data_IF_255796463611
#
_entry.id   IF_255796463611
#
_cell.length_a   1.000
_cell.length_b   1.000
_cell.length_c   1.000
_cell.angle_alpha   90.00
_cell.angle_beta   90.00
_cell.angle_gamma   90.00
#
_symmetry.space_group_name_H-M   'P 1'
#
loop_
_entity.id
_entity.type
_entity.pdbx_description
1 polymer ?
#
# COMPACT_ATOMS: atom_id res chain seq x y z
N UNK A 1 14.03 13.56 7.39
CA UNK A 1 13.38 14.03 6.14
C UNK A 1 12.03 13.30 5.50
N UNK A 2 12.50 12.01 5.44
CA UNK A 2 10.79 11.77 4.82
C UNK A 2 9.34 12.32 5.91
N UNK A 3 9.41 12.58 6.77
CA UNK A 3 8.48 13.11 7.47
C UNK A 3 7.54 14.38 7.01
N UNK A 4 8.63 14.80 6.42
CA UNK A 4 7.95 15.95 5.22
C UNK A 4 7.02 15.80 4.61
N UNK A 5 7.24 14.60 3.73
CA UNK A 5 6.13 14.07 3.22
C UNK A 5 4.99 13.84 3.63
N UNK A 6 4.67 13.38 4.90
CA UNK A 6 3.35 13.23 5.66
C UNK A 6 2.11 13.56 5.25
N UNK A 7 2.34 14.98 5.07
CA UNK A 7 1.36 16.34 4.81
C UNK A 7 0.97 16.19 3.41
N UNK A 8 1.96 15.96 2.52
CA UNK A 8 1.42 15.83 1.35
C UNK A 8 0.47 14.76 0.73
N UNK A 9 1.34 13.77 1.27
CA UNK A 9 0.45 12.16 1.28
C UNK A 9 -0.77 12.08 1.77
N UNK A 10 -0.96 12.96 2.94
CA UNK A 10 -2.40 12.67 3.43
C UNK A 10 -3.65 14.06 2.63
N UNK A 11 -3.39 15.08 2.73
CA UNK A 11 -3.99 16.27 2.39
C UNK A 11 -3.92 16.51 0.63
N UNK A 12 -2.96 16.18 0.08
CA UNK A 12 -2.46 15.82 -1.75
C UNK A 12 -2.39 17.70 -1.58
N UNK A 13 -1.87 18.26 -0.63
CA UNK A 13 -1.05 19.98 -0.68
C UNK A 13 0.04 20.02 0.29
N UNK A 14 0.52 21.09 -0.37
CA UNK A 14 2.05 21.50 0.59
C UNK A 14 1.28 22.92 1.17
N UNK A 15 1.67 23.41 2.43
CA UNK A 15 1.66 24.66 2.96
C UNK A 15 2.63 24.95 3.30
N UNK A 16 2.95 25.96 2.79
CA UNK A 16 4.29 27.09 3.27
C UNK A 16 3.54 28.71 3.58
N UNK A 17 3.80 28.37 5.11
CA UNK A 17 3.57 29.90 6.23
C UNK A 17 5.24 30.26 6.10
N UNK A 18 4.52 31.60 5.66
CA UNK A 18 6.03 33.03 5.58
C UNK A 18 5.25 34.03 6.21
N UNK A 19 6.14 35.27 6.68
CA UNK A 19 5.63 36.57 7.37
C UNK A 19 4.56 36.80 6.59
N UNK A 20 4.96 37.27 5.20
CA UNK A 20 4.00 37.36 3.98
C UNK A 20 2.74 36.88 4.25
N UNK A 21 2.58 35.74 4.40
CA UNK A 21 1.25 34.73 4.12
C UNK A 21 1.46 33.17 4.26
N UNK A 22 0.25 32.62 4.06
CA UNK A 22 0.05 31.10 3.95
C UNK A 22 -0.32 30.55 2.64
N UNK A 23 0.74 30.11 2.09
CA UNK A 23 0.45 29.28 0.90
C UNK A 23 -0.14 28.02 0.65
N UNK A 24 -0.91 27.31 -0.53
CA UNK A 24 -1.11 26.19 -0.60
C UNK A 24 -1.09 26.21 -2.03
N UNK A 25 -0.49 24.91 -2.23
CA UNK A 25 -0.28 24.06 -3.81
C UNK A 25 -0.76 23.23 -3.76
N UNK A 26 -1.17 22.41 -5.18
CA UNK A 26 -1.72 20.92 -4.99
C UNK A 26 -0.18 20.44 -5.01
N UNK A 27 -0.49 19.08 -4.52
CA UNK A 27 0.80 18.16 -4.52
C UNK A 27 0.03 16.33 -4.61
N UNK A 28 -0.71 16.58 -5.78
CA UNK A 28 -1.45 15.13 -5.82
C UNK A 28 -0.44 14.44 -6.66
N UNK A 29 0.38 13.27 -6.16
CA UNK A 29 1.30 12.25 -6.60
C UNK A 29 1.19 11.13 -6.00
N UNK A 30 1.76 10.16 -6.90
CA UNK A 30 2.43 8.50 -6.64
C UNK A 30 3.28 8.69 -6.09
N UNK A 31 3.76 7.72 -5.06
CA UNK A 31 4.79 7.72 -4.93
C UNK A 31 5.37 6.37 -4.55
N UNK A 32 6.24 5.93 -5.31
CA UNK A 32 7.05 5.10 -5.15
C UNK A 32 8.56 4.80 -4.96
N UNK A 33 8.83 4.18 -3.69
CA UNK A 33 10.04 3.95 -2.76
C UNK A 33 10.53 2.61 -3.19
N UNK A 34 11.71 3.06 -3.18
CA UNK A 34 12.41 1.05 -2.77
C UNK A 34 13.41 1.57 -1.88
N UNK A 35 14.00 0.19 -0.93
CA UNK A 35 15.02 0.41 -0.21
C UNK A 35 15.44 -0.87 0.27
N UNK A 36 16.64 -1.12 0.47
CA UNK A 36 16.89 -2.26 1.35
C UNK A 36 16.81 -2.63 2.63
N UNK A 37 16.66 -3.92 3.25
CA UNK A 37 15.90 -4.31 4.78
C UNK A 37 17.05 -3.91 5.50
N UNK A 38 18.54 -3.61 5.46
CA UNK A 38 19.70 -3.25 5.96
C UNK A 38 20.73 -2.87 5.46
N UNK A 39 21.64 -1.90 6.13
CA UNK A 39 22.75 -1.26 5.45
C UNK A 39 23.11 -1.92 4.09
N UNK A 40 23.86 -3.45 4.37
CA UNK A 40 24.22 -4.40 3.74
C UNK A 40 23.69 -5.40 2.88
N UNK A 41 22.06 -4.88 2.92
CA UNK A 41 21.25 -5.11 2.11
C UNK A 41 20.66 -6.94 1.74
N UNK A 42 21.49 -7.56 2.84
CA UNK A 42 21.28 -9.28 2.94
C UNK A 42 20.24 -9.26 3.84
N UNK A 43 19.64 -8.59 5.32
CA UNK A 43 19.06 -9.12 5.81
C UNK A 43 17.62 -9.35 4.83
N UNK A 44 16.83 -10.50 5.58
CA UNK A 44 17.04 -11.29 6.96
C UNK A 44 18.15 -12.73 6.80
N UNK A 45 18.47 -12.76 5.68
CA UNK A 45 19.30 -13.96 5.59
C UNK A 45 20.80 -13.68 6.28
N UNK A 46 20.57 -14.25 7.55
CA UNK A 46 21.75 -14.23 9.10
C UNK A 46 23.18 -14.59 8.09
N UNK A 47 23.14 -15.57 7.01
CA UNK A 47 24.42 -16.29 6.99
C UNK A 47 24.82 -14.87 5.80
N UNK A 48 24.40 -14.37 5.11
CA UNK A 48 24.84 -13.18 4.03
C UNK A 48 24.75 -12.03 4.89
N UNK A 49 24.27 -11.55 5.81
CA UNK A 49 23.66 -10.21 7.02
C UNK A 49 25.15 -10.44 7.79
N UNK A 50 26.01 -8.97 7.53
CA UNK A 50 26.81 -8.50 8.74
C UNK A 50 26.68 -7.64 9.23
N UNK A 51 25.04 -6.91 9.12
CA UNK A 51 24.83 -6.20 10.16
C UNK A 51 24.15 -7.01 11.54
N UNK A 52 24.79 -5.93 12.54
CA UNK A 52 24.14 -6.09 13.76
C UNK A 52 22.74 -5.63 14.27
N UNK A 53 22.05 -6.36 15.35
CA UNK A 53 20.51 -6.07 15.49
C UNK A 53 20.58 -4.46 15.31
N UNK A 54 21.04 -3.87 16.11
CA UNK A 54 21.31 -2.42 16.64
C UNK A 54 21.57 -1.66 15.47
N UNK A 55 22.46 -1.86 14.67
CA UNK A 55 22.55 -1.39 13.28
C UNK A 55 21.03 -2.11 11.90
N UNK A 56 20.61 -2.55 11.95
CA UNK A 56 19.44 -2.64 11.37
C UNK A 56 18.50 -2.23 12.15
N UNK A 57 18.30 -1.99 13.28
CA UNK A 57 17.10 -1.56 14.03
C UNK A 57 17.10 0.17 13.80
N UNK A 58 18.72 0.84 13.98
CA UNK A 58 18.82 2.45 13.77
C UNK A 58 18.58 2.19 12.04
N UNK A 59 18.82 1.61 11.17
CA UNK A 59 18.66 2.22 9.65
C UNK A 59 17.27 1.64 9.55
N UNK A 60 16.40 0.91 9.82
CA UNK A 60 15.11 0.58 9.67
C UNK A 60 14.07 1.99 10.23
N UNK A 61 15.06 2.53 11.48
CA UNK A 61 14.15 3.23 12.01
C UNK A 61 14.42 4.79 11.50
N UNK A 62 14.86 4.69 10.58
CA UNK A 62 14.76 6.40 9.34
C UNK A 62 13.59 6.22 9.03
N UNK A 63 12.42 5.24 8.76
CA UNK A 63 11.39 5.10 8.19
C UNK A 63 10.17 5.15 9.62
N UNK A 64 9.77 6.09 9.67
CA UNK A 64 8.64 5.75 11.11
C UNK A 64 7.20 5.02 10.61
N UNK A 65 6.96 4.58 11.68
CA UNK A 65 5.16 4.09 11.69
C UNK A 65 4.12 4.81 11.31
N UNK A 66 4.33 6.51 11.47
CA UNK A 66 3.50 7.22 10.92
C UNK A 66 3.53 7.32 9.65
N UNK A 67 4.96 6.96 9.19
CA UNK A 67 5.25 7.21 7.53
C UNK A 67 4.72 5.93 7.32
N UNK A 68 4.94 4.51 7.49
CA UNK A 68 4.66 3.32 6.59
C UNK A 68 3.05 2.80 6.78
N UNK A 69 1.98 3.38 7.36
CA UNK A 69 0.64 4.07 7.74
C UNK A 69 0.22 4.65 6.82
N UNK A 70 1.10 5.47 5.72
CA UNK A 70 0.70 6.41 4.97
C UNK A 70 0.88 5.49 3.22
N UNK A 71 2.15 4.25 3.25
CA UNK A 71 1.61 3.52 2.15
C UNK A 71 0.87 2.69 2.43
N UNK A 72 0.25 2.65 0.54
CA UNK A 72 -0.75 1.53 0.71
C UNK A 72 0.18 0.66 0.36
N UNK A 73 0.88 0.18 -0.35
CA UNK A 73 1.27 -1.00 -1.06
C UNK A 73 2.84 -0.96 0.15
N UNK A 74 2.97 -2.46 0.60
CA UNK A 74 4.98 -2.58 0.44
C UNK A 74 4.88 -3.72 0.60
N UNK A 75 6.33 -4.41 -1.19
CA UNK A 75 6.00 -5.34 -1.11
C UNK A 75 7.83 -5.70 -1.08
N UNK A 76 8.01 -6.94 -1.19
CA UNK A 76 9.39 -7.70 -0.82
C UNK A 76 9.93 -7.90 -2.15
N UNK A 77 10.77 -7.30 -3.02
CA UNK A 77 11.21 -7.89 -4.05
C UNK A 77 12.69 -8.81 -3.76
N UNK A 78 12.17 -10.59 -4.56
CA UNK A 78 13.22 -11.39 -4.39
C UNK A 78 14.09 -11.28 -4.88
N UNK A 79 15.59 -11.62 -4.41
CA UNK A 79 16.45 -11.91 -5.46
C UNK A 79 16.14 -12.82 -7.15
N UNK A 80 16.54 -12.59 -8.18
CA UNK A 80 16.63 -13.17 -9.03
C UNK A 80 17.39 -14.22 -9.01
N UNK A 81 17.48 -15.34 -9.08
CA UNK A 81 18.47 -16.66 -9.08
C UNK A 81 18.93 -16.93 -10.45
N UNK A 82 20.14 -17.21 -10.85
CA UNK A 82 21.04 -17.39 -11.64
C UNK A 82 20.23 -18.09 -12.71
N UNK A 83 19.91 -19.25 -12.43
CA UNK A 83 18.65 -19.76 -13.10
C UNK A 83 17.48 -19.35 -14.14
N UNK A 84 16.78 -18.15 -13.12
CA UNK A 84 15.90 -17.61 -13.48
C UNK A 84 16.24 -16.46 -14.54
N UNK A 85 17.19 -15.81 -14.43
CA UNK A 85 17.37 -15.16 -15.72
C UNK A 85 17.11 -15.48 -17.01
N UNK A 86 17.47 -16.80 -17.33
CA UNK A 86 17.72 -17.28 -18.60
C UNK A 86 16.31 -18.12 -19.05
N UNK A 87 15.17 -18.30 -17.77
CA UNK A 87 13.95 -19.15 -18.19
C UNK A 87 13.01 -17.77 -19.21
N UNK A 88 13.27 -18.72 -20.26
CA UNK A 88 12.26 -18.37 -21.81
C UNK A 88 10.76 -17.82 -21.10
N UNK A 89 10.23 -17.64 -20.06
CA UNK A 89 8.79 -17.86 -20.02
C UNK A 89 8.41 -16.59 -21.04
N UNK A 90 7.24 -17.11 -20.63
CA UNK A 90 6.10 -15.66 -21.53
C UNK A 90 5.75 -14.99 -20.50
N UNK A 91 6.46 -13.76 -20.11
CA UNK A 91 5.91 -13.08 -19.20
C UNK A 91 4.98 -12.08 -19.66
N UNK A 92 3.78 -11.51 -19.01
CA UNK A 92 3.18 -10.62 -18.55
C UNK A 92 3.35 -9.16 -19.35
N UNK A 93 3.10 -8.27 -20.71
CA UNK A 93 3.55 -7.44 -21.48
C UNK A 93 3.14 -6.11 -21.06
N UNK A 94 3.66 -5.31 -20.90
CA UNK A 94 2.71 -3.88 -20.37
C UNK A 94 1.95 -3.34 -21.00
N UNK A 95 1.54 -3.77 -22.06
CA UNK A 95 -0.33 -3.79 -23.09
C UNK A 95 -0.93 -4.54 -22.58
N UNK A 96 -0.64 -5.75 -22.05
CA UNK A 96 -1.39 -6.68 -20.76
C UNK A 96 -2.44 -6.05 -20.01
N UNK A 97 -0.74 -5.48 -19.17
CA UNK A 97 -1.16 -5.01 -18.01
C UNK A 97 -1.68 -4.03 -17.61
N UNK A 98 -1.52 -3.08 -19.25
CA UNK A 98 -2.68 -1.97 -19.27
C UNK A 98 -3.91 -2.32 -19.22
N UNK A 99 -4.24 -2.94 -20.54
CA UNK A 99 -5.48 -2.94 -20.90
C UNK A 99 -6.26 -3.80 -19.28
N UNK A 100 -5.61 -4.46 -18.75
CA UNK A 100 -5.94 -4.67 -16.81
C UNK A 100 -6.33 -4.27 -16.17
N UNK A 101 -5.37 -3.18 -16.19
CA UNK A 101 -5.57 -1.70 -15.44
C UNK A 101 -6.93 -0.68 -16.23
N UNK A 102 -6.93 -0.24 -17.29
CA UNK A 102 -7.69 0.15 -17.86
C UNK A 102 -9.18 -0.01 -17.68
N UNK A 103 -9.38 -1.67 -17.49
CA UNK A 103 -10.79 -2.25 -17.37
C UNK A 103 -11.34 -2.19 -15.80
N UNK A 104 -10.17 -2.36 -15.05
CA UNK A 104 -10.60 -1.84 -13.50
C UNK A 104 -11.27 -0.33 -13.69
N UNK A 105 -9.84 0.57 -14.30
CA UNK A 105 -10.54 1.93 -14.28
C UNK A 105 -11.57 2.06 -14.47
N UNK A 106 -12.14 1.93 -15.33
CA UNK A 106 -14.14 1.92 -16.12
C UNK A 106 -14.84 1.48 -15.02
N UNK A 107 -14.39 0.40 -14.60
CA UNK A 107 -15.18 -0.19 -13.31
C UNK A 107 -15.50 1.07 -11.99
N UNK A 108 -13.91 1.37 -11.85
CA UNK A 108 -14.53 2.60 -10.97
C UNK A 108 -14.97 3.77 -11.49
N UNK A 109 -14.57 4.68 -13.00
CA UNK A 109 -15.68 5.59 -13.37
C UNK A 109 -16.77 5.38 -13.48
N UNK A 110 -17.56 4.28 -13.43
CA UNK A 110 -18.79 3.83 -13.66
C UNK A 110 -19.07 3.70 -12.09
N UNK A 111 -18.16 3.47 -11.14
CA UNK A 111 -19.11 3.35 -9.69
C UNK A 111 -19.27 4.82 -9.08
N UNK A 112 -18.44 5.68 -9.73
CA UNK A 112 -18.48 7.10 -8.90
C UNK A 112 -19.34 7.89 -9.80
N UNK A 113 -19.19 7.56 -11.06
CA UNK A 113 -20.09 8.72 -11.32
C UNK A 113 -21.29 9.28 -10.81
N UNK A 114 -21.18 10.52 -10.63
CA UNK A 114 -21.85 11.92 -10.19
C UNK A 114 -21.42 11.83 -8.96
N UNK A 115 -20.28 11.55 -8.20
CA UNK A 115 -19.55 11.40 -7.41
C UNK A 115 -17.92 12.51 -8.01
N UNK A 116 -17.90 12.69 -6.55
CA UNK A 116 -16.61 13.64 -6.57
C UNK A 116 -15.04 12.78 -6.45
N UNK A 117 -15.52 11.49 -6.79
CA UNK A 117 -14.42 10.20 -6.20
C UNK A 117 -14.02 9.84 -7.82
N UNK A 118 -12.82 10.04 -7.84
CA UNK A 118 -12.16 8.98 -9.40
C UNK A 118 -11.24 7.87 -9.03
N UNK A 119 -11.08 7.06 -8.33
CA UNK A 119 -10.54 6.13 -8.31
C UNK A 119 -10.74 5.75 -6.40
N UNK A 120 -10.27 4.55 -6.11
CA UNK A 120 -10.77 3.62 -4.84
C UNK A 120 -9.65 4.44 -3.73
N UNK A 121 -8.76 4.98 -4.11
CA UNK A 121 -7.72 6.05 -3.29
C UNK A 121 -8.48 6.96 -2.60
N UNK A 122 -9.55 7.58 -3.59
CA UNK A 122 -10.42 8.97 -3.15
C UNK A 122 -11.42 8.36 -2.25
N UNK A 123 -11.51 7.24 -1.89
CA UNK A 123 -13.32 7.04 -0.77
C UNK A 123 -12.62 7.58 0.52
N UNK A 124 -13.74 8.42 1.17
CA UNK A 124 -13.62 9.12 2.07
C UNK A 124 -14.43 7.77 3.13
N UNK A 125 -13.90 8.06 4.60
CA UNK A 125 -14.91 7.19 5.89
C UNK A 125 -15.85 6.99 5.31
N UNK A 126 -16.78 8.30 5.18
CA UNK A 126 -17.88 8.12 5.35
C UNK A 126 -18.54 7.16 3.92
N UNK A 127 -17.75 7.06 3.17
CA UNK A 127 -18.09 6.77 2.11
C UNK A 127 -17.70 4.98 1.99
N UNK A 128 -17.09 4.58 2.98
CA UNK A 128 -16.93 3.11 2.87
C UNK A 128 -17.68 2.09 3.20
N UNK A 129 -18.67 2.71 3.27
CA UNK A 129 -19.82 1.82 4.03
C UNK A 129 -20.17 2.08 2.79
N UNK A 130 -20.72 2.42 1.72
CA UNK A 130 -21.26 2.14 0.69
C UNK A 130 -20.39 1.87 -0.25
N UNK A 131 -19.05 1.54 0.01
CA UNK A 131 -18.36 1.18 -1.50
C UNK A 131 -17.30 -0.06 -1.34
N UNK A 132 -16.76 0.15 0.20
CA UNK A 132 -16.25 -1.31 0.34
C UNK A 132 -17.14 -2.14 1.18
N UNK A 133 -18.46 -2.37 1.50
CA UNK A 133 -19.28 -3.20 1.58
C UNK A 133 -18.77 -4.85 1.61
N UNK A 134 -18.19 -5.62 3.08
CA UNK A 134 -18.16 -6.27 3.53
C UNK A 134 -19.16 -7.63 4.19
N UNK A 135 -19.30 -8.84 3.27
CA UNK A 135 -19.88 -10.03 4.16
C UNK A 135 -19.80 -10.35 5.09
N UNK A 136 -20.52 -10.87 6.02
CA UNK A 136 -19.99 -11.44 7.40
C UNK A 136 -18.83 -12.10 7.69
N UNK A 137 -18.51 -13.23 5.79
CA UNK A 137 -17.42 -14.01 6.58
C UNK A 137 -15.88 -12.89 6.28
N UNK A 138 -16.12 -11.99 5.66
CA UNK A 138 -14.98 -10.99 5.01
C UNK A 138 -15.07 -10.17 6.45
N UNK A 139 -16.11 -9.79 7.31
CA UNK A 139 -15.79 -8.82 8.16
C UNK A 139 -15.43 -9.95 9.58
N UNK A 140 -15.70 -11.26 9.86
CA UNK A 140 -14.56 -11.96 10.81
C UNK A 140 -13.27 -12.11 10.59
N UNK A 141 -13.03 -12.59 9.17
CA UNK A 141 -11.66 -11.95 8.47
C UNK A 141 -10.79 -11.12 9.41
N UNK A 142 -11.67 -9.66 8.84
CA UNK A 142 -10.67 -8.07 8.94
C UNK A 142 -10.96 -8.50 10.67
N UNK A 143 -12.00 -8.66 11.37
CA UNK A 143 -11.83 -8.45 13.16
C UNK A 143 -10.24 -9.56 13.62
N UNK A 144 -10.56 -10.48 12.98
CA UNK A 144 -9.21 -11.45 13.49
C UNK A 144 -8.03 -10.74 12.72
N UNK A 145 -8.02 -10.25 11.84
CA UNK A 145 -6.69 -9.39 11.35
C UNK A 145 -6.26 -8.23 11.98
N UNK A 146 -7.35 -7.14 12.25
CA UNK A 146 -7.16 -6.53 13.12
C UNK A 146 -6.38 -6.40 14.57
N UNK A 147 -7.03 -7.13 15.33
CA UNK A 147 -6.53 -7.91 16.58
C UNK A 147 -5.18 -8.25 16.76
N UNK A 148 -4.58 -9.46 15.44
CA UNK A 148 -3.76 -10.14 15.41
C UNK A 148 -2.70 -9.19 14.61
N UNK A 149 -2.86 -8.57 13.83
CA UNK A 149 -1.75 -7.68 13.29
C UNK A 149 -1.99 -6.32 14.10
N UNK A 150 -2.63 -5.87 14.84
CA UNK A 150 -2.58 -4.47 15.90
C UNK A 150 -2.50 -3.40 14.58
N UNK A 151 -3.96 -3.96 13.78
CA UNK A 151 -4.24 -2.45 12.64
C UNK A 151 -4.86 -1.78 13.06
N UNK A 152 -4.26 -0.12 12.93
CA UNK A 152 -4.48 0.94 12.95
C UNK A 152 -6.18 1.34 12.66
N UNK A 153 -7.04 2.29 12.77
CA UNK A 153 -8.77 2.52 12.13
C UNK A 153 -8.00 3.12 10.37
N UNK A 154 -7.12 3.68 10.11
CA UNK A 154 -5.90 4.40 9.03
C UNK A 154 -5.68 2.88 8.18
N UNK A 155 -4.50 2.25 9.01
CA UNK A 155 -4.43 1.15 7.96
C UNK A 155 -5.73 -0.24 7.93
N UNK A 156 -7.19 -0.29 8.65
CA UNK A 156 -8.36 -0.79 8.26
C UNK A 156 -8.64 -0.74 6.94
N UNK A 157 -8.97 1.21 6.87
CA UNK A 157 -9.44 1.51 5.78
C UNK A 157 -8.62 1.45 4.69
N UNK A 158 -7.72 1.61 4.53
CA UNK A 158 -6.19 0.81 3.67
C UNK A 158 -6.60 -0.28 3.10
N UNK A 159 -6.53 -0.90 4.10
CA UNK A 159 -7.12 -2.39 3.05
C UNK A 159 -8.02 -3.13 2.85
N UNK A 160 -9.45 -2.00 2.81
CA UNK A 160 -10.61 -2.22 2.39
C UNK A 160 -10.82 -1.83 0.83
N UNK A 161 -9.96 -0.24 0.86
CA UNK A 161 -9.49 0.02 -0.49
C UNK A 161 -8.43 -0.80 -1.32
N UNK A 162 -7.69 -1.14 -1.03
CA UNK A 162 -6.61 -1.89 -2.03
C UNK A 162 -7.71 -3.00 -2.13
N UNK A 163 -8.39 -3.62 -1.16
CA UNK A 163 -9.04 -5.30 -2.00
C UNK A 163 -10.10 -4.89 -2.78
N UNK A 164 -10.78 -3.44 -2.40
CA UNK A 164 -11.53 -2.52 -3.75
C UNK A 164 -11.06 -3.26 -5.16
N UNK A 165 -9.85 -2.62 -4.83
CA UNK A 165 -8.55 -2.51 -6.00
C UNK A 165 -8.51 -3.80 -6.68
N UNK A 166 -8.40 -4.74 -6.13
CA UNK A 166 -7.99 -6.07 -6.32
C UNK A 166 -9.49 -6.40 -6.63
N UNK A 167 -10.71 -6.67 -6.41
CA UNK A 167 -11.76 -6.87 -6.88
C UNK A 167 -12.00 -6.55 -8.19
N UNK A 168 -11.52 -5.20 -8.24
CA UNK A 168 -11.73 -4.50 -9.38
C UNK A 168 -10.85 -5.19 -10.43
N UNK A 169 -10.02 -5.25 -9.85
CA UNK A 169 -8.80 -6.05 -10.71
C UNK A 169 -9.41 -7.55 -11.50
N UNK A 170 -10.44 -8.75 -10.85
CA UNK A 170 -10.35 -9.45 -10.78
C UNK A 170 -11.90 -9.37 -11.43
N UNK A 171 -12.39 -8.41 -11.84
CA UNK A 171 -13.72 -7.97 -12.48
C UNK A 171 -15.22 -8.89 -11.07
N UNK A 172 -15.03 -8.67 -10.04
CA UNK A 172 -15.28 -9.12 -9.33
C UNK A 172 -16.43 -7.60 -8.53
N UNK A 173 -17.67 -7.79 -8.47
CA UNK A 173 -18.53 -6.72 -7.76
C UNK A 173 -18.50 -6.66 -6.21
N UNK A 174 -17.96 -7.97 -5.67
CA UNK A 174 -18.32 -7.83 -3.95
C UNK A 174 -16.81 -8.04 -3.73
N UNK A 175 -16.47 -7.29 -2.34
CA UNK A 175 -15.03 -7.75 -1.86
C UNK A 175 -15.32 -9.00 -0.89
N UNK A 176 -14.38 -9.87 -1.66
CA UNK A 176 -14.63 -11.79 -1.26
C UNK A 176 -13.13 -11.86 0.02
N UNK A 177 -13.28 -12.78 0.40
CA UNK A 177 -12.11 -12.87 0.80
C UNK A 177 -10.80 -13.22 0.43
N UNK A 178 -10.58 -13.76 -0.76
CA UNK A 178 -9.46 -13.78 -1.07
C UNK A 178 -8.04 -12.30 -1.11
N UNK A 179 -9.79 -11.43 -1.80
CA UNK A 179 -8.82 -9.87 -2.09
C UNK A 179 -8.64 -9.45 -0.77
N UNK A 180 -9.25 -10.03 0.32
CA UNK A 180 -9.09 -9.19 2.07
C UNK A 180 -7.52 -9.91 2.32
N UNK A 181 -7.27 -10.97 1.86
CA UNK A 181 -6.08 -11.74 2.16
C UNK A 181 -4.74 -11.38 1.53
N UNK A 182 -5.15 -11.10 0.12
CA UNK A 182 -3.93 -10.39 -0.76
C UNK A 182 -3.80 -8.88 -0.16
N UNK A 183 -4.59 -7.90 0.37
CA UNK A 183 -4.42 -6.74 0.89
C UNK A 183 -4.09 -6.58 2.16
N UNK A 184 -4.23 -7.59 2.93
CA UNK A 184 -3.51 -7.75 4.36
C UNK A 184 -2.11 -8.09 4.28
N UNK A 185 -1.79 -9.17 2.92
CA UNK A 185 -0.45 -9.51 2.29
C UNK A 185 0.93 -8.59 1.96
N UNK A 186 0.27 -7.46 2.14
CA UNK A 186 0.65 -5.90 1.33
C UNK A 186 1.58 -5.10 2.80
N UNK A 187 0.95 -6.02 4.13
CA UNK A 187 0.82 -5.07 5.01
C UNK A 187 1.77 -5.80 6.00
N UNK A 188 1.77 -7.20 6.15
CA UNK A 188 2.78 -8.10 6.64
C UNK A 188 4.17 -7.53 6.69
N UNK A 189 4.50 -6.89 5.74
CA UNK A 189 5.88 -6.84 5.91
C UNK A 189 6.00 -5.81 6.78
N UNK A 190 5.07 -4.83 7.45
CA UNK A 190 5.37 -3.63 8.70
C UNK A 190 6.23 -4.71 9.87
N UNK A 191 5.38 -5.78 10.06
CA UNK A 191 5.54 -6.74 11.23
C UNK A 191 7.12 -6.89 11.15
N UNK A 192 7.23 -7.50 9.88
CA UNK A 192 8.55 -8.75 9.39
C UNK A 192 9.80 -8.06 9.63
N UNK A 193 9.75 -6.44 9.49
CA UNK A 193 10.99 -5.31 9.17
C UNK A 193 11.22 -4.54 10.33
N UNK A 194 9.75 -4.12 10.85
CA UNK A 194 9.58 -3.34 12.33
C UNK A 194 9.12 -3.40 13.43
N UNK A 195 8.78 -5.03 13.35
CA UNK A 195 8.74 -5.40 14.68
C UNK A 195 7.68 -5.23 15.54
N UNK A 196 6.99 -4.55 15.45
CA UNK A 196 5.73 -3.65 16.12
C UNK A 196 4.37 -4.20 16.02
#
# INVERSE_FOLDING_TARGET
MLEVLRQPLEEHKIRISRNSGCYEYPADFMLIAAMNPCPCGNYPDLNKCNCTKTQIQKYLGHVSQPFLDRMDLCVEASRVEYGELHKTGKEETSAEIRNRVCTARKIQEQRYEGTDIRTNSGIGVRQMEEFCQIGEKEEKLMRCAFSTMNLTARTYHKVLKVARTIADLDGEEQIGCSHLKEALGYRMLDKKYWGR
#
